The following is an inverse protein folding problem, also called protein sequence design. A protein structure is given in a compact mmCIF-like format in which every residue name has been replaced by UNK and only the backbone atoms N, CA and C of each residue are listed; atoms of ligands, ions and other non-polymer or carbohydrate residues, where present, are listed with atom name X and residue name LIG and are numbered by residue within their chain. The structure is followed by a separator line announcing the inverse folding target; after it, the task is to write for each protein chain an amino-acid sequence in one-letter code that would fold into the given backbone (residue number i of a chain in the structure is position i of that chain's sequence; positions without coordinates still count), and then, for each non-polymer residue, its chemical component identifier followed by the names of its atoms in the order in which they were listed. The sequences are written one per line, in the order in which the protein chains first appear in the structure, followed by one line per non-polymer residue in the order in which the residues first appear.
data_IF_020181537161
#
_entry.id   IF_020181537161
#
_cell.length_a   1.000
_cell.length_b   1.000
_cell.length_c   1.000
_cell.angle_alpha   90.00
_cell.angle_beta   90.00
_cell.angle_gamma   90.00
#
_symmetry.space_group_name_H-M   'P 1'
#
loop_
_entity.id
_entity.type
_entity.pdbx_description
1 polymer ?
#
# COMPACT_ATOMS: atom_id res chain seq x y z
N UNK A 1 23.49 -81.88 -0.41
CA UNK A 1 24.31 -80.89 -1.24
C UNK A 1 24.77 -79.75 -0.45
N UNK A 2 26.21 -79.21 -0.79
CA UNK A 2 26.95 -78.23 -0.52
C UNK A 2 26.65 -77.40 0.71
N UNK A 3 27.87 -77.46 1.56
CA UNK A 3 28.66 -76.30 2.31
C UNK A 3 29.13 -74.95 1.88
N UNK A 4 28.76 -73.76 2.75
CA UNK A 4 29.91 -72.71 2.57
C UNK A 4 29.92 -71.26 3.67
N UNK A 5 29.80 -71.72 5.28
CA UNK A 5 30.96 -70.88 5.26
C UNK A 5 31.43 -69.37 4.99
N UNK A 6 31.25 -67.96 6.52
CA UNK A 6 31.73 -67.25 6.66
C UNK A 6 32.20 -66.40 5.40
N UNK A 7 31.76 -65.03 6.15
CA UNK A 7 32.78 -63.74 6.38
C UNK A 7 32.53 -62.78 7.14
N UNK A 8 33.11 -62.09 7.71
CA UNK A 8 33.52 -61.65 8.97
C UNK A 8 34.25 -60.17 8.34
N UNK A 9 33.57 -58.85 7.74
CA UNK A 9 34.24 -57.86 7.94
C UNK A 9 34.03 -56.93 8.51
N UNK A 10 34.91 -56.53 9.49
CA UNK A 10 35.32 -55.22 10.25
C UNK A 10 36.24 -53.71 9.08
N UNK A 11 35.59 -52.88 8.67
CA UNK A 11 36.46 -51.33 8.65
C UNK A 11 36.42 -50.50 9.51
N UNK A 12 37.05 -50.22 10.35
CA UNK A 12 37.80 -48.82 10.14
C UNK A 12 37.00 -47.47 10.58
N UNK A 13 36.94 -47.01 11.22
CA UNK A 13 36.94 -45.77 11.49
C UNK A 13 37.44 -44.71 10.61
N UNK A 14 37.64 -43.83 10.03
CA UNK A 14 37.88 -42.66 9.83
C UNK A 14 37.24 -41.47 10.47
N UNK A 15 37.79 -40.53 11.39
CA UNK A 15 37.66 -39.58 12.29
C UNK A 15 37.97 -38.52 11.61
N UNK A 16 37.39 -37.17 11.13
CA UNK A 16 37.68 -35.69 11.27
C UNK A 16 37.97 -35.51 9.62
N UNK A 17 35.95 -35.27 9.34
CA UNK A 17 36.41 -33.91 8.37
C UNK A 17 35.10 -32.74 8.81
N UNK A 18 35.04 -31.94 9.30
CA UNK A 18 34.13 -30.99 9.56
C UNK A 18 34.05 -30.16 8.40
N UNK A 19 32.65 -30.77 7.61
CA UNK A 19 32.28 -29.87 6.44
C UNK A 19 31.13 -28.90 7.65
N UNK A 20 31.34 -27.46 7.19
CA UNK A 20 30.26 -26.27 7.20
C UNK A 20 29.51 -26.50 6.61
N UNK A 21 27.95 -26.74 7.41
CA UNK A 21 26.64 -26.58 6.80
C UNK A 21 26.21 -24.96 5.81
N UNK A 22 25.96 -25.79 4.40
CA UNK A 22 25.27 -24.81 3.34
C UNK A 22 24.13 -24.02 3.94
N UNK A 23 24.42 -22.90 3.92
CA UNK A 23 23.01 -21.34 4.40
C UNK A 23 21.85 -21.97 3.14
N UNK A 24 20.82 -21.46 3.56
CA UNK A 24 19.59 -22.14 2.87
C UNK A 24 20.39 -20.47 1.65
N UNK A 25 19.97 -20.84 0.27
CA UNK A 25 20.22 -20.01 -0.93
C UNK A 25 18.59 -19.20 -0.69
N UNK A 26 19.02 -17.65 -0.75
CA UNK A 26 18.06 -16.67 -0.79
C UNK A 26 17.13 -17.26 -2.51
N UNK A 27 15.80 -17.31 -2.08
CA UNK A 27 15.08 -18.03 -3.07
C UNK A 27 14.53 -16.56 -3.71
N UNK A 28 14.90 -16.07 -5.51
CA UNK A 28 14.67 -15.30 -6.32
C UNK A 28 13.42 -15.34 -6.53
N UNK A 29 12.48 -14.67 -6.21
CA UNK A 29 10.66 -14.86 -6.78
C UNK A 29 11.18 -14.30 -8.33
N UNK A 30 10.28 -15.51 -9.00
CA UNK A 30 10.23 -15.33 -10.54
C UNK A 30 10.30 -14.12 -11.09
N UNK A 31 10.96 -13.49 -11.83
CA UNK A 31 10.83 -12.01 -12.90
C UNK A 31 9.46 -12.43 -13.66
N UNK A 32 8.54 -11.72 -13.38
CA UNK A 32 7.68 -11.70 -14.77
C UNK A 32 8.01 -11.26 -15.88
N UNK A 33 7.64 -11.54 -17.15
CA UNK A 33 7.70 -11.47 -18.18
C UNK A 33 7.38 -9.87 -18.79
N UNK A 34 8.20 -9.55 -19.08
CA UNK A 34 8.05 -7.67 -19.70
C UNK A 34 7.19 -7.67 -20.63
N UNK A 35 5.99 -7.49 -20.80
CA UNK A 35 5.21 -7.51 -21.67
C UNK A 35 5.31 -6.14 -22.54
N UNK A 36 5.66 -6.48 -23.68
CA UNK A 36 6.02 -6.02 -24.82
C UNK A 36 5.14 -4.51 -24.94
N UNK A 37 5.34 -3.51 -25.11
CA UNK A 37 4.66 -1.97 -25.15
C UNK A 37 4.33 -2.15 -26.98
N UNK A 38 3.73 -2.43 -27.14
CA UNK A 38 3.16 -2.39 -28.66
C UNK A 38 3.26 -0.84 -28.59
N UNK A 39 3.85 0.30 -29.25
CA UNK A 39 3.84 1.60 -29.44
C UNK A 39 2.50 1.61 -31.02
N UNK A 40 1.30 1.86 -30.20
CA UNK A 40 0.17 2.21 -31.46
C UNK A 40 0.40 4.07 -31.66
N UNK A 41 0.76 4.01 -33.30
CA UNK A 41 0.87 4.92 -34.09
C UNK A 41 -0.62 5.63 -34.13
N UNK A 42 -0.91 7.12 -33.99
CA UNK A 42 -1.77 7.49 -34.13
C UNK A 42 -2.03 7.69 -35.72
N UNK A 43 -3.15 7.19 -36.06
CA UNK A 43 -3.55 7.18 -37.67
C UNK A 43 -4.43 8.73 -37.88
N UNK A 44 -3.40 9.24 -38.42
CA UNK A 44 -4.44 10.82 -38.77
C UNK A 44 -5.01 10.52 -39.92
N UNK A 45 -6.69 11.26 -39.82
CA UNK A 45 -7.59 10.75 -40.37
C UNK A 45 -8.07 12.40 -41.16
N UNK A 46 -7.67 12.83 -42.39
CA UNK A 46 -7.62 13.76 -43.19
C UNK A 46 -8.81 13.63 -43.73
N UNK A 47 -9.27 15.02 -43.40
CA UNK A 47 -10.62 15.73 -43.69
C UNK A 47 -10.20 16.99 -44.28
N UNK A 48 -10.18 17.10 -45.66
CA UNK A 48 -10.66 18.18 -46.21
C UNK A 48 -11.47 19.70 -46.32
N UNK A 49 -10.52 20.81 -45.78
CA UNK A 49 -11.33 21.85 -45.84
C UNK A 49 -10.59 23.06 -46.29
N UNK A 50 -10.67 23.93 -47.81
CA UNK A 50 -10.40 24.90 -47.76
C UNK A 50 -9.92 26.02 -47.09
N UNK A 51 -9.18 27.11 -47.23
CA UNK A 51 -9.32 28.41 -46.95
C UNK A 51 -8.13 29.42 -46.74
N UNK A 52 -6.93 29.59 -47.60
CA UNK A 52 -6.18 30.88 -47.51
C UNK A 52 -6.84 32.15 -47.88
N UNK A 53 -6.74 33.40 -47.29
CA UNK A 53 -5.10 34.02 -47.40
C UNK A 53 -4.34 34.56 -45.82
N UNK A 54 -3.38 34.90 -45.84
CA UNK A 54 -2.70 35.97 -45.89
C UNK A 54 -2.99 36.76 -44.45
N UNK A 55 -1.73 36.86 -43.82
CA UNK A 55 -1.07 37.90 -43.35
C UNK A 55 0.42 38.12 -42.52
N UNK A 56 1.29 38.71 -43.08
CA UNK A 56 2.75 38.51 -42.69
C UNK A 56 3.18 39.57 -41.76
N UNK A 57 3.51 39.06 -40.09
CA UNK A 57 4.49 40.13 -39.39
C UNK A 57 5.12 39.52 -38.81
N UNK A 58 6.79 39.71 -39.38
CA UNK A 58 7.99 38.94 -39.04
C UNK A 58 8.40 40.33 -37.47
N UNK A 59 9.15 39.52 -36.42
CA UNK A 59 9.23 40.38 -35.43
C UNK A 59 10.21 40.06 -34.96
N UNK A 60 11.54 39.64 -34.82
CA UNK A 60 12.99 39.21 -33.95
C UNK A 60 12.79 40.04 -33.13
N UNK A 61 13.19 39.57 -31.80
CA UNK A 61 14.33 40.36 -31.06
C UNK A 61 13.91 39.14 -29.74
N UNK A 62 15.42 38.19 -29.67
CA UNK A 62 16.03 38.15 -28.20
C UNK A 62 17.19 39.27 -27.84
N UNK A 63 18.20 39.23 -26.52
CA UNK A 63 17.42 39.52 -25.57
C UNK A 63 18.07 40.46 -24.53
N UNK A 64 17.84 40.60 -22.96
CA UNK A 64 18.58 41.14 -22.29
C UNK A 64 18.03 41.14 -20.67
N UNK A 65 18.87 39.92 -20.38
CA UNK A 65 19.13 40.43 -18.57
C UNK A 65 20.29 41.36 -18.58
N UNK A 66 20.82 41.88 -17.49
CA UNK A 66 20.58 40.92 -15.68
C UNK A 66 20.29 42.35 -14.93
N UNK A 67 20.39 41.70 -13.91
CA UNK A 67 20.15 42.73 -12.70
C UNK A 67 20.16 41.92 -11.30
N UNK A 68 21.37 41.55 -10.94
CA UNK A 68 21.56 41.17 -9.60
C UNK A 68 21.38 42.76 -8.11
N UNK A 69 20.49 41.87 -7.31
CA UNK A 69 21.16 42.57 -6.00
C UNK A 69 20.35 41.50 -4.70
N UNK A 70 21.46 41.15 -3.92
CA UNK A 70 21.44 40.51 -2.68
C UNK A 70 20.54 40.63 -1.27
N UNK A 71 20.94 40.34 0.07
CA UNK A 71 20.21 39.10 0.29
C UNK A 71 19.01 40.33 1.38
N UNK A 72 17.67 39.43 1.96
CA UNK A 72 17.25 39.47 2.96
C UNK A 72 17.47 38.68 4.39
N UNK A 73 17.63 39.37 5.47
CA UNK A 73 18.59 39.10 6.46
C UNK A 73 17.97 37.89 7.36
N UNK A 74 18.59 37.42 7.96
CA UNK A 74 18.39 35.79 9.20
C UNK A 74 17.67 36.91 10.39
N UNK A 75 17.09 35.91 10.80
CA UNK A 75 16.19 36.57 12.30
C UNK A 75 16.97 35.42 13.08
N UNK A 76 17.78 36.03 13.95
CA UNK A 76 19.00 35.82 15.21
C UNK A 76 17.40 35.62 16.21
N UNK A 77 17.49 34.13 16.91
CA UNK A 77 16.78 33.75 17.78
C UNK A 77 17.44 34.52 19.56
N UNK A 78 16.90 34.91 20.34
CA UNK A 78 17.44 34.91 21.40
C UNK A 78 17.55 34.32 22.43
N UNK A 79 18.97 33.73 23.02
CA UNK A 79 19.50 32.73 24.25
C UNK A 79 18.32 33.01 25.41
N UNK A 80 18.24 31.38 25.89
CA UNK A 80 17.64 31.25 27.27
C UNK A 80 18.01 31.89 28.55
N UNK A 81 17.21 32.73 29.15
CA UNK A 81 17.36 32.81 30.44
C UNK A 81 18.10 31.98 31.52
N UNK A 82 19.27 32.15 31.73
CA UNK A 82 20.29 31.63 33.02
C UNK A 82 19.01 31.37 34.33
N UNK A 83 18.58 30.29 34.42
CA UNK A 83 18.34 29.92 36.21
C UNK A 83 19.26 29.94 37.27
N UNK A 84 19.00 30.60 38.36
CA UNK A 84 19.84 30.91 39.47
C UNK A 84 19.68 29.62 40.00
N UNK A 85 21.06 28.79 41.17
CA UNK A 85 21.20 27.67 41.60
C UNK A 85 20.26 27.77 43.18
N UNK A 86 19.29 26.81 43.10
CA UNK A 86 18.54 26.77 44.65
C UNK A 86 19.74 26.26 45.29
N UNK A 87 19.79 26.76 46.49
CA UNK A 87 20.55 25.74 47.70
C UNK A 87 19.94 24.65 48.13
N UNK A 88 21.37 23.57 48.48
CA UNK A 88 20.55 21.96 48.51
C UNK A 88 20.29 21.92 50.40
N UNK A 89 19.26 21.52 50.32
CA UNK A 89 18.97 20.64 51.76
C UNK A 89 19.88 19.50 52.16
N UNK A 90 20.34 19.61 53.45
CA UNK A 90 21.03 18.25 53.78
C UNK A 90 20.36 16.75 53.82
N UNK A 91 20.88 15.70 53.14
CA UNK A 91 20.43 14.47 52.91
C UNK A 91 20.13 13.50 54.07
N UNK A 92 19.12 13.11 54.32
CA UNK A 92 19.33 12.47 55.60
C UNK A 92 19.84 10.65 55.42
N UNK A 93 20.56 10.18 56.40
CA UNK A 93 21.27 9.02 56.25
C UNK A 93 20.62 7.75 56.32
N UNK A 94 21.00 7.46 55.15
CA UNK A 94 20.94 5.96 54.16
C UNK A 94 20.39 4.83 55.33
N UNK A 95 18.92 4.20 55.82
CA UNK A 95 18.97 2.89 56.63
C UNK A 95 19.45 2.06 55.36
N UNK A 96 19.76 0.77 55.97
CA UNK A 96 20.25 -0.21 55.54
C UNK A 96 18.90 -1.10 55.22
N UNK A 97 18.41 -2.14 54.16
CA UNK A 97 17.57 -2.32 53.64
C UNK A 97 18.27 -4.45 53.85
N UNK A 98 17.11 -4.92 54.92
CA UNK A 98 17.59 -5.95 55.17
C UNK A 98 16.65 -6.60 54.28
N UNK A 99 17.65 -8.04 52.94
CA UNK A 99 17.21 -8.85 52.41
C UNK A 99 15.92 -9.02 52.32
N UNK A 100 14.73 -8.85 51.35
CA UNK A 100 13.42 -9.82 51.51
C UNK A 100 13.73 -10.42 50.54
N UNK A 101 13.37 -12.05 50.29
CA UNK A 101 13.23 -12.71 49.34
C UNK A 101 12.19 -11.94 48.30
N UNK A 102 12.30 -12.09 47.05
CA UNK A 102 12.07 -11.54 45.83
C UNK A 102 10.65 -12.51 45.76
N UNK A 103 9.61 -12.23 45.50
CA UNK A 103 8.38 -13.10 45.26
C UNK A 103 8.07 -12.21 44.00
N UNK A 104 8.26 -13.42 43.05
CA UNK A 104 8.09 -13.16 41.32
C UNK A 104 6.96 -12.24 41.00
N UNK A 105 6.43 -11.15 40.53
CA UNK A 105 5.55 -10.59 40.13
C UNK A 105 5.71 -11.44 38.67
N UNK A 106 3.91 -11.99 38.08
CA UNK A 106 4.69 -11.98 37.25
C UNK A 106 4.05 -10.83 36.12
N UNK A 107 5.04 -11.20 35.19
CA UNK A 107 5.11 -10.49 34.21
C UNK A 107 3.98 -10.46 32.92
N UNK A 108 2.93 -9.69 33.70
CA UNK A 108 1.78 -9.89 32.43
C UNK A 108 2.39 -9.80 31.13
N UNK A 109 2.31 -10.75 30.52
CA UNK A 109 2.29 -10.85 29.23
C UNK A 109 1.41 -9.70 27.92
N UNK A 110 1.79 -8.70 27.57
CA UNK A 110 0.47 -8.03 26.94
C UNK A 110 0.14 -8.91 26.04
N UNK A 111 -0.77 -9.72 26.20
CA UNK A 111 -0.87 -10.31 24.99
C UNK A 111 -2.03 -9.51 23.72
N UNK A 112 -1.14 -9.34 22.05
CA UNK A 112 -2.22 -8.47 21.12
C UNK A 112 -3.07 -9.45 20.98
N UNK A 113 -4.32 -9.52 21.85
CA UNK A 113 -5.74 -10.58 21.30
C UNK A 113 -5.86 -10.38 19.76
N UNK A 114 -6.17 -11.03 19.24
CA UNK A 114 -6.55 -10.96 17.62
C UNK A 114 -7.71 -10.92 17.91
N UNK A 115 -8.89 -9.26 17.53
CA UNK A 115 -9.85 -9.14 17.79
C UNK A 115 -11.23 -10.24 17.52
N UNK A 116 -11.79 -10.27 18.77
CA UNK A 116 -13.06 -11.15 18.41
C UNK A 116 -13.75 -11.14 17.14
N UNK A 117 -14.55 -11.75 16.54
CA UNK A 117 -15.41 -11.47 15.01
C UNK A 117 -16.42 -10.90 14.92
N UNK A 118 -16.38 -9.01 14.84
CA UNK A 118 -16.96 -8.52 14.65
C UNK A 118 -18.29 -8.39 13.62
N UNK A 119 -19.61 -8.25 13.44
CA UNK A 119 -20.00 -8.38 11.86
C UNK A 119 -19.20 -7.91 11.08
N UNK A 120 -19.19 -8.98 9.91
CA UNK A 120 -18.24 -9.18 8.47
C UNK A 120 -18.91 -8.47 8.24
N UNK A 121 -18.50 -7.52 6.87
CA UNK A 121 -19.18 -6.75 6.15
C UNK A 121 -18.84 -7.89 4.78
N UNK A 122 -20.19 -8.06 4.04
CA UNK A 122 -20.30 -8.74 2.92
C UNK A 122 -20.28 -8.12 1.37
N UNK A 123 -19.66 -8.43 0.19
CA UNK A 123 -20.28 -7.33 -0.53
C UNK A 123 -21.29 -6.84 -1.25
N UNK A 124 -21.51 -5.55 -1.26
CA UNK A 124 -22.87 -5.07 -1.54
C UNK A 124 -23.15 -5.62 -2.93
N UNK A 125 -24.03 -5.33 -3.86
CA UNK A 125 -24.34 -5.83 -4.98
C UNK A 125 -24.24 -4.52 -5.68
N UNK A 126 -24.33 -4.75 -6.96
CA UNK A 126 -24.04 -3.27 -8.18
C UNK A 126 -25.16 -2.67 -7.87
N UNK A 127 -25.29 -1.02 -7.72
CA UNK A 127 -26.36 -0.27 -7.65
C UNK A 127 -26.83 -0.08 -6.32
N UNK A 128 -26.46 -0.88 -5.28
CA UNK A 128 -26.18 -1.06 -3.62
C UNK A 128 -26.07 0.97 -3.09
N UNK A 129 -26.78 1.33 -2.49
CA UNK A 129 -26.10 2.55 -1.72
C UNK A 129 -25.07 1.84 -1.13
N UNK A 130 -24.48 2.96 -0.80
CA UNK A 130 -22.96 2.51 -0.37
C UNK A 130 -23.09 2.99 1.56
N UNK A 131 -22.55 2.88 2.53
CA UNK A 131 -22.77 3.46 3.42
C UNK A 131 -21.69 4.87 3.94
N UNK A 132 -22.10 5.82 4.50
CA UNK A 132 -21.75 6.88 4.65
C UNK A 132 -20.81 6.88 5.22
N UNK A 133 -19.13 7.75 5.40
CA UNK A 133 -18.04 7.38 5.89
C UNK A 133 -17.97 7.35 7.48
N UNK A 134 -19.27 8.21 8.21
CA UNK A 134 -19.47 8.30 9.40
C UNK A 134 -20.07 7.15 9.98
N UNK A 135 -20.95 6.38 9.12
CA UNK A 135 -21.85 5.07 9.27
C UNK A 135 -20.10 4.45 9.37
N UNK A 136 -19.81 3.82 8.50
CA UNK A 136 -18.69 3.05 8.99
C UNK A 136 -17.45 3.39 10.17
N UNK A 137 -17.82 4.89 10.26
CA UNK A 137 -16.59 5.39 11.45
C UNK A 137 -17.23 4.26 12.74
N UNK A 138 -18.78 4.51 12.59
CA UNK A 138 -19.33 4.17 14.07
C UNK A 138 -19.37 2.33 14.35
N UNK A 139 -18.93 2.03 13.35
CA UNK A 139 -18.90 0.42 13.53
C UNK A 139 -17.72 -0.55 13.63
N UNK A 140 -16.94 0.11 13.64
CA UNK A 140 -15.16 0.41 14.08
C UNK A 140 -14.68 0.28 15.53
N UNK A 141 -14.75 -1.57 15.46
CA UNK A 141 -14.38 -1.80 16.99
C UNK A 141 -12.70 -1.13 17.28
N UNK A 142 -12.70 -0.33 18.29
CA UNK A 142 -11.32 0.03 18.16
C UNK A 142 -10.53 -1.23 19.26
N UNK A 143 -8.75 -1.29 19.26
CA UNK A 143 -8.80 -2.19 19.51
C UNK A 143 -7.17 -1.45 19.15
N UNK A 144 -5.93 -2.34 19.90
CA UNK A 144 -4.77 -1.25 19.54
C UNK A 144 -3.90 -2.86 18.31
N UNK A 145 -4.67 -3.81 18.48
CA UNK A 145 -3.93 -4.59 17.63
C UNK A 145 -3.63 -4.19 15.95
N UNK A 146 -1.81 -3.94 15.73
CA UNK A 146 -0.89 -3.46 14.73
C UNK A 146 -0.21 -4.35 14.43
N UNK A 147 -0.44 -5.53 13.51
CA UNK A 147 1.04 -6.64 13.05
C UNK A 147 1.94 -6.13 12.05
N UNK A 148 1.61 -4.84 11.88
CA UNK A 148 2.53 -3.93 10.94
C UNK A 148 2.94 -2.36 11.53
N UNK A 149 3.39 -2.34 13.06
CA UNK A 149 3.81 -1.15 13.79
C UNK A 149 4.77 0.01 12.94
N UNK A 150 5.13 -0.43 11.62
CA UNK A 150 6.14 -0.02 10.57
C UNK A 150 4.58 1.09 9.96
N UNK A 151 3.92 0.56 10.16
CA UNK A 151 2.75 1.78 9.01
C UNK A 151 2.38 2.98 10.16
N UNK A 152 2.40 3.24 11.15
CA UNK A 152 2.01 3.92 12.75
C UNK A 152 2.01 5.06 12.03
N UNK A 153 3.09 5.79 11.54
CA UNK A 153 3.17 7.46 11.10
C UNK A 153 2.08 7.48 9.83
N UNK A 154 1.96 6.48 8.95
CA UNK A 154 0.96 6.62 7.75
C UNK A 154 -0.52 6.15 7.80
N UNK A 155 -0.43 5.84 9.14
CA UNK A 155 -1.32 5.26 9.75
C UNK A 155 -2.47 6.26 10.63
N UNK A 156 -1.70 7.17 10.92
CA UNK A 156 -1.95 8.60 11.74
C UNK A 156 -2.10 9.61 10.84
N UNK A 157 -1.55 9.20 9.55
CA UNK A 157 -1.23 10.62 8.02
C UNK A 157 -2.98 10.55 7.81
N UNK A 158 -4.04 11.54 7.94
CA UNK A 158 -5.01 11.88 7.83
C UNK A 158 -4.97 12.79 6.39
N UNK A 159 -5.09 11.99 5.44
CA UNK A 159 -4.53 12.86 4.09
C UNK A 159 -6.09 13.87 4.30
N UNK A 160 -7.19 13.62 4.68
CA UNK A 160 -8.84 14.79 4.57
C UNK A 160 -8.17 15.70 5.72
N UNK A 161 -8.20 15.40 7.38
CA UNK A 161 -7.30 17.03 8.21
C UNK A 161 -6.19 17.20 7.67
N UNK A 162 -5.16 16.77 6.95
CA UNK A 162 -3.96 17.47 6.62
C UNK A 162 -4.26 18.18 4.82
N UNK A 163 -5.66 18.69 4.93
CA UNK A 163 -6.04 18.92 3.59
C UNK A 163 -6.02 18.38 2.22
N UNK A 164 -5.61 17.60 1.85
CA UNK A 164 -5.52 16.81 0.72
C UNK A 164 -7.16 16.34 0.55
N UNK A 165 -7.27 16.91 -1.62
CA UNK A 165 -8.33 16.64 -1.89
C UNK A 165 -8.16 15.72 -3.44
N UNK A 166 -8.74 14.61 -3.31
CA UNK A 166 -8.28 13.64 -4.74
C UNK A 166 -9.21 15.07 -5.81
N UNK A 167 -8.47 15.20 -6.89
CA UNK A 167 -8.99 16.07 -7.80
C UNK A 167 -8.22 15.12 -9.68
N UNK A 168 -8.78 15.76 -10.38
CA UNK A 168 -8.25 15.69 -11.84
C UNK A 168 -7.31 13.39 -11.74
N UNK A 169 -8.56 12.79 -11.35
CA UNK A 169 -7.76 11.16 -10.78
C UNK A 169 -8.66 10.49 -12.16
N UNK A 170 -8.10 9.41 -12.10
CA UNK A 170 -8.57 8.51 -12.79
C UNK A 170 -10.16 8.19 -12.71
N UNK A 171 -10.25 8.04 -11.23
CA UNK A 171 -11.67 7.74 -11.20
C UNK A 171 -12.77 9.41 -11.58
N UNK A 172 -12.14 10.48 -11.21
CA UNK A 172 -12.77 11.88 -11.68
C UNK A 172 -13.07 11.75 -13.17
N UNK A 173 -12.32 11.15 -14.02
CA UNK A 173 -12.05 10.86 -15.60
C UNK A 173 -13.67 10.16 -16.12
N UNK A 174 -13.78 9.32 -15.05
CA UNK A 174 -14.95 8.54 -15.68
C UNK A 174 -16.15 8.48 -14.49
N UNK A 175 -16.51 8.65 -13.60
CA UNK A 175 -17.45 9.12 -12.40
C UNK A 175 -16.90 9.74 -11.28
N UNK A 176 -17.04 11.23 -11.58
CA UNK A 176 -16.48 12.33 -10.24
C UNK A 176 -16.87 12.09 -9.12
N UNK A 177 -18.82 11.33 -9.13
CA UNK A 177 -19.24 11.80 -7.58
C UNK A 177 -18.33 10.85 -6.95
N UNK A 178 -17.80 9.53 -7.59
CA UNK A 178 -17.02 8.51 -6.30
C UNK A 178 -15.15 9.45 -6.36
N UNK A 179 -14.66 10.20 -6.74
CA UNK A 179 -13.73 11.16 -6.76
C UNK A 179 -13.93 11.78 -5.67
N UNK A 180 -15.17 12.53 -5.67
CA UNK A 180 -15.53 13.20 -4.06
C UNK A 180 -15.45 12.68 -2.88
N UNK A 181 -15.78 11.62 -3.03
CA UNK A 181 -16.02 10.11 -1.71
C UNK A 181 -14.35 9.70 -1.26
N UNK A 182 -13.53 9.61 -1.83
CA UNK A 182 -12.29 9.21 -1.94
C UNK A 182 -11.17 11.07 -0.92
N UNK A 183 -11.21 10.21 0.58
CA UNK A 183 -10.73 11.36 0.97
C UNK A 183 -9.87 11.02 2.30
N UNK A 184 -9.69 9.44 2.38
CA UNK A 184 -8.65 8.93 3.40
C UNK A 184 -8.77 9.74 4.52
N UNK A 185 -9.95 9.70 4.77
CA UNK A 185 -10.23 10.58 6.62
C UNK A 185 -10.36 9.43 7.56
N UNK A 186 -9.68 8.73 7.67
CA UNK A 186 -9.81 8.16 9.11
C UNK A 186 -7.99 8.25 9.74
N UNK A 187 -8.24 7.65 10.99
CA UNK A 187 -7.05 7.02 11.39
C UNK A 187 -7.50 5.86 12.33
N UNK A 188 -6.11 5.03 12.37
CA UNK A 188 -6.54 3.50 13.24
C UNK A 188 -5.66 3.05 13.10
N UNK A 189 -5.35 0.99 13.52
CA UNK A 189 -4.56 0.24 13.48
C UNK A 189 -4.99 0.35 11.77
N UNK A 190 -3.72 -0.53 11.21
CA UNK A 190 -4.11 -1.32 9.90
C UNK A 190 -5.38 -1.32 9.29
N UNK A 191 -5.82 -2.85 10.42
CA UNK A 191 -6.85 -3.84 10.17
C UNK A 191 -8.08 -2.49 10.11
N UNK A 192 -8.40 -1.65 11.46
CA UNK A 192 -9.04 -1.04 11.34
C UNK A 192 -9.22 -0.16 9.88
N UNK A 193 -8.57 0.45 9.63
CA UNK A 193 -8.87 1.01 8.29
C UNK A 193 -8.74 0.25 6.93
N UNK A 194 -8.23 -1.17 7.24
CA UNK A 194 -9.07 -1.92 6.30
C UNK A 194 -10.43 -1.61 5.95
N UNK A 195 -10.85 -2.53 7.48
CA UNK A 195 -12.33 -2.50 7.78
C UNK A 195 -13.03 -1.06 6.93
N UNK A 196 -12.67 -0.15 7.78
CA UNK A 196 -13.05 1.09 7.56
C UNK A 196 -13.56 1.76 5.67
N UNK A 197 -12.53 1.05 4.66
CA UNK A 197 -12.42 1.22 3.76
C UNK A 197 -13.39 0.26 2.95
N UNK A 198 -13.53 -0.81 3.59
CA UNK A 198 -14.52 -2.11 3.06
C UNK A 198 -15.92 -1.52 3.03
N UNK A 199 -15.67 -0.95 4.44
CA UNK A 199 -17.62 -0.64 4.64
C UNK A 199 -17.85 0.57 3.84
N UNK A 200 -17.21 1.67 3.61
CA UNK A 200 -17.27 2.64 2.61
C UNK A 200 -17.17 2.43 1.37
N UNK A 201 -16.81 1.21 0.88
CA UNK A 201 -16.84 0.70 -0.47
C UNK A 201 -18.00 -0.62 -0.92
N UNK A 202 -18.26 -0.83 -0.10
CA UNK A 202 -19.61 -1.81 -0.01
C UNK A 202 -18.80 -2.99 -0.44
N UNK A 203 -17.25 -3.52 0.41
CA UNK A 203 -16.81 -4.94 -0.22
C UNK A 203 -16.76 -5.66 1.33
N UNK A 204 -16.30 -6.97 0.89
CA UNK A 204 -16.32 -8.11 2.00
C UNK A 204 -14.85 -7.73 2.34
N UNK A 205 -14.86 -7.67 3.74
CA UNK A 205 -13.49 -7.18 4.38
C UNK A 205 -12.31 -8.34 4.45
N UNK A 206 -12.93 -9.78 4.35
CA UNK A 206 -11.91 -10.84 4.43
C UNK A 206 -11.42 -10.15 3.15
N UNK A 207 -11.81 -10.05 1.68
CA UNK A 207 -11.42 -9.88 0.23
C UNK A 207 -10.41 -8.96 0.15
N UNK A 208 -10.76 -8.03 0.96
CA UNK A 208 -9.70 -6.38 0.71
C UNK A 208 -8.50 -7.04 1.88
N UNK A 209 -8.78 -7.91 2.67
CA UNK A 209 -7.51 -8.08 3.91
C UNK A 209 -6.70 -9.44 3.14
N UNK A 210 -7.43 -10.71 2.07
CA UNK A 210 -6.51 -11.16 1.43
C UNK A 210 -5.67 -10.12 -0.11
N UNK A 211 -6.57 -9.16 -1.00
CA UNK A 211 -5.50 -8.72 -1.83
C UNK A 211 -4.58 -7.98 -0.96
N UNK A 212 -4.72 -7.30 0.20
CA UNK A 212 -3.72 -6.43 0.68
C UNK A 212 -2.43 -7.31 1.45
N UNK A 213 -3.13 -8.37 1.54
CA UNK A 213 -1.74 -9.44 1.69
C UNK A 213 -0.83 -9.46 0.52
N UNK A 214 -1.89 -9.97 -0.60
CA UNK A 214 -1.06 -10.49 -1.93
C UNK A 214 -0.47 -9.19 -2.71
N UNK A 215 -0.85 -7.73 -2.08
CA UNK A 215 -0.23 -6.80 -2.76
C UNK A 215 0.96 -6.01 -2.05
N UNK A 216 1.03 -6.59 -0.30
CA UNK A 216 1.96 -5.89 0.10
C UNK A 216 2.62 -6.49 1.47
N UNK A 217 2.01 -7.51 1.82
CA UNK A 217 1.87 -8.15 3.05
C UNK A 217 1.54 -7.30 4.08
N UNK A 218 0.57 -6.12 3.88
CA UNK A 218 -0.30 -5.08 4.53
C UNK A 218 1.11 -4.27 4.91
N UNK A 219 2.06 -3.89 4.23
CA UNK A 219 2.67 -2.43 4.42
C UNK A 219 2.97 -1.55 3.60
N UNK A 220 2.67 -0.26 4.50
CA UNK A 220 2.59 0.60 3.61
C UNK A 220 3.85 1.31 2.81
N UNK A 221 4.81 1.00 3.40
CA UNK A 221 6.05 1.05 3.34
C UNK A 221 6.34 0.10 1.41
N UNK A 222 5.67 -0.71 1.13
CA UNK A 222 6.12 -1.18 0.04
C UNK A 222 5.80 -0.45 -1.22
N UNK A 223 6.81 -1.03 -1.84
CA UNK A 223 7.04 0.10 -3.01
C UNK A 223 7.31 -1.17 -4.47
N UNK A 224 6.22 -0.77 -5.55
CA UNK A 224 6.71 -2.63 -6.25
C UNK A 224 7.13 -1.72 -7.75
N UNK A 225 7.02 -2.57 -9.00
CA UNK A 225 7.33 -1.87 -10.44
C UNK A 225 7.99 -1.10 -10.07
N UNK A 226 9.62 -1.20 -9.68
CA UNK A 226 10.93 -0.82 -10.42
C UNK A 226 11.43 -0.30 -11.29
N UNK A 227 12.33 0.21 -11.58
CA UNK A 227 13.11 0.96 -12.98
C UNK A 227 12.23 1.70 -13.70
N UNK A 228 11.74 2.53 -13.62
CA UNK A 228 10.81 3.62 -14.13
C UNK A 228 11.56 5.08 -14.08
N UNK A 229 10.71 5.28 -14.83
CA UNK A 229 10.50 7.27 -14.33
C UNK A 229 9.60 7.63 -13.52
N UNK A 230 10.04 7.84 -12.53
CA UNK A 230 8.88 7.91 -11.23
C UNK A 230 9.69 9.06 -10.69
N UNK A 231 8.51 9.15 -9.20
CA UNK A 231 8.35 10.07 -8.24
C UNK A 231 10.01 10.25 -7.94
N UNK A 232 11.08 11.13 -7.34
CA UNK A 232 12.02 10.76 -6.45
C UNK A 232 12.11 10.35 -5.47
N UNK A 233 10.81 10.03 -4.71
CA UNK A 233 10.88 10.08 -3.44
C UNK A 233 10.72 7.92 -3.27
N UNK A 234 10.21 7.88 -4.46
CA UNK A 234 10.13 5.83 -4.68
C UNK A 234 11.42 5.66 -5.69
N UNK A 235 12.49 6.24 -5.46
CA UNK A 235 13.17 5.59 -6.33
C UNK A 235 13.72 4.67 -7.95
N UNK A 236 12.80 5.06 -8.69
CA UNK A 236 12.39 4.39 -9.72
C UNK A 236 11.35 3.40 -9.07
N UNK A 237 10.73 3.22 -8.14
CA UNK A 237 9.15 2.41 -8.32
C UNK A 237 7.94 3.20 -8.13
N UNK A 238 6.95 2.35 -9.51
CA UNK A 238 6.00 3.24 -9.84
C UNK A 238 4.30 3.07 -8.80
N UNK A 239 4.37 1.82 -8.23
CA UNK A 239 3.76 1.36 -7.67
C UNK A 239 3.76 1.53 -5.70
N UNK A 240 3.07 2.03 -5.32
CA UNK A 240 3.12 2.08 -3.25
C UNK A 240 2.18 2.14 -2.80
N UNK A 241 2.50 1.82 -1.63
CA UNK A 241 1.84 1.53 -0.05
C UNK A 241 0.65 0.19 -0.28
N UNK A 242 -0.40 0.27 0.81
CA UNK A 242 -0.55 -1.11 1.08
C UNK A 242 -1.28 -1.64 -0.13
N UNK A 243 -1.89 -0.67 -0.95
CA UNK A 243 -2.89 -1.49 -2.08
C UNK A 243 -1.67 -1.35 -3.43
N UNK A 244 -0.52 -1.23 -3.45
CA UNK A 244 0.55 -0.71 -4.65
C UNK A 244 -0.06 0.18 -5.56
N UNK A 245 -0.69 1.34 -5.56
CA UNK A 245 -1.68 2.44 -6.05
C UNK A 245 -0.01 2.84 -7.64
N UNK A 246 -0.08 2.93 -8.21
CA UNK A 246 0.55 3.40 -9.68
C UNK A 246 0.37 4.68 -9.31
N UNK A 247 0.61 5.32 -8.87
CA UNK A 247 0.79 7.08 -8.49
C UNK A 247 1.40 8.05 -8.45
N UNK A 248 3.03 7.19 -8.42
CA UNK A 248 4.08 7.76 -8.50
C UNK A 248 5.07 7.05 -9.61
N UNK A 249 4.95 6.89 -11.04
CA UNK A 249 5.12 6.92 -12.13
C UNK A 249 4.98 8.38 -12.57
N UNK A 250 5.82 8.84 -13.84
CA UNK A 250 5.42 9.94 -14.64
C UNK A 250 5.28 9.11 -16.16
N UNK A 251 4.44 9.98 -16.50
CA UNK A 251 2.78 10.35 -15.92
C UNK A 251 2.56 9.24 -14.90
N UNK A 252 1.66 9.39 -14.19
CA UNK A 252 1.09 8.78 -12.98
C UNK A 252 -0.17 7.64 -13.99
N UNK A 253 -0.19 6.77 -13.91
CA UNK A 253 -1.39 6.06 -14.29
C UNK A 253 -2.87 6.06 -13.39
N UNK A 254 -2.22 6.03 -11.95
CA UNK A 254 -3.60 6.85 -11.07
C UNK A 254 -3.17 7.97 -10.74
N UNK A 255 -3.29 9.36 -11.74
CA UNK A 255 -3.19 10.79 -11.56
C UNK A 255 -3.89 11.13 -10.11
N UNK A 256 -3.39 12.38 -9.45
CA UNK A 256 -4.09 12.69 -8.56
C UNK A 256 -3.63 12.05 -7.30
N UNK A 257 -3.42 10.86 -7.21
CA UNK A 257 -3.23 10.21 -6.36
C UNK A 257 -2.02 10.75 -5.22
N UNK A 258 -0.71 11.55 -6.10
CA UNK A 258 0.27 11.65 -5.07
C UNK A 258 0.09 13.17 -4.09
N UNK A 259 1.04 13.48 -3.07
CA UNK A 259 1.72 12.29 -2.43
C UNK A 259 0.84 11.41 -1.36
N UNK A 260 -0.27 11.37 -1.46
CA UNK A 260 -1.43 10.91 -0.54
C UNK A 260 -1.43 9.21 -0.50
N UNK A 261 -0.86 8.74 -1.55
CA UNK A 261 -1.49 7.12 -2.36
C UNK A 261 0.48 6.65 -1.07
N UNK A 262 1.28 7.37 -0.94
CA UNK A 262 2.68 6.92 -0.40
C UNK A 262 2.51 7.01 0.91
N UNK A 263 1.76 8.48 1.70
CA UNK A 263 2.04 8.74 2.96
C UNK A 263 0.90 8.68 3.63
N UNK A 264 -0.34 7.86 3.03
CA UNK A 264 -1.81 8.18 4.19
C UNK A 264 -2.24 6.42 3.84
N UNK A 265 -2.10 5.77 4.86
CA UNK A 265 -2.75 3.83 4.55
C UNK A 265 -4.20 4.49 4.35
N UNK A 266 -4.67 5.02 4.87
CA UNK A 266 -6.17 5.29 4.76
C UNK A 266 -6.57 5.79 3.30
N UNK A 267 -5.99 6.76 2.71
CA UNK A 267 -6.33 7.11 1.72
C UNK A 267 -5.65 5.75 0.76
N UNK A 268 -4.63 5.18 0.92
CA UNK A 268 -4.47 4.67 -0.03
C UNK A 268 -5.35 2.94 -0.33
N UNK A 269 -5.80 2.82 0.36
CA UNK A 269 -7.27 1.21 0.91
C UNK A 269 -8.68 2.51 0.24
N UNK A 270 -8.55 3.85 0.30
CA UNK A 270 -9.86 4.44 0.65
C UNK A 270 -9.93 4.88 -1.23
N UNK A 271 -8.95 4.98 -1.91
CA UNK A 271 -8.88 5.34 -3.18
C UNK A 271 -8.85 3.93 -4.26
N UNK A 272 -8.07 2.94 -3.48
CA UNK A 272 -8.12 1.93 -4.31
C UNK A 272 -9.64 1.06 -4.40
N UNK A 273 -10.52 1.09 -3.59
CA UNK A 273 -11.35 0.42 -3.38
C UNK A 273 -12.80 1.09 -3.99
N UNK A 274 -12.64 2.56 -3.92
CA UNK A 274 -13.28 3.63 -5.10
C UNK A 274 -12.99 2.61 -6.62
N UNK A 275 -11.99 2.50 -6.98
CA UNK A 275 -11.50 2.09 -8.34
C UNK A 275 -11.73 0.97 -8.85
N UNK A 276 -12.02 -0.46 -7.43
CA UNK A 276 -12.18 -1.88 -7.45
C UNK A 276 -14.15 -1.31 -7.90
N UNK A 277 -14.54 -0.44 -6.71
CA UNK A 277 -16.04 -0.38 -6.90
C UNK A 277 -16.16 0.27 -8.10
N UNK A 278 -15.62 1.36 -8.92
CA UNK A 278 -15.84 2.01 -10.09
C UNK A 278 -15.88 0.37 -11.13
N UNK A 279 -15.12 -0.23 -11.37
CA UNK A 279 -15.10 -1.64 -11.85
C UNK A 279 -16.14 -2.48 -11.62
N UNK A 280 -16.07 -2.49 -10.51
CA UNK A 280 -17.46 -3.71 -10.22
C UNK A 280 -19.07 -3.02 -10.22
N UNK A 281 -19.33 -1.69 -10.45
CA UNK A 281 -20.34 -1.17 -11.24
C UNK A 281 -20.63 -1.46 -12.22
N UNK A 282 -19.37 -1.76 -12.90
CA UNK A 282 -19.71 -1.45 -14.76
C UNK A 282 -19.04 -0.50 -15.46
N UNK A 283 -18.95 0.55 -14.66
CA UNK A 283 -18.67 2.22 -15.49
C UNK A 283 -17.33 2.06 -15.99
N UNK A 284 -16.38 1.30 -15.96
CA UNK A 284 -15.49 1.28 -17.06
C UNK A 284 -15.77 0.92 -18.17
N UNK A 285 -16.35 1.20 -18.85
CA UNK A 285 -17.05 0.87 -19.93
C UNK A 285 -15.65 0.49 -21.47
N UNK A 286 -14.62 1.57 -21.40
CA UNK A 286 -13.41 1.10 -22.20
C UNK A 286 -13.03 -0.69 -22.59
N UNK A 287 -13.78 -1.24 -20.99
CA UNK A 287 -13.15 -2.44 -20.83
C UNK A 287 -13.55 -3.40 -22.14
N UNK A 288 -15.16 -3.14 -22.49
CA UNK A 288 -15.63 -3.90 -23.81
C UNK A 288 -15.14 -3.68 -24.93
N UNK A 289 -14.01 -3.02 -25.10
CA UNK A 289 -13.36 -3.35 -25.93
C UNK A 289 -12.64 -4.02 -26.16
N UNK A 290 -12.29 -5.11 -25.72
CA UNK A 290 -11.20 -6.01 -24.79
C UNK A 290 -11.34 -6.92 -25.01
N UNK A 291 -12.46 -6.95 -23.58
CA UNK A 291 -13.46 -8.20 -23.10
C UNK A 291 -14.95 -7.59 -22.84
N UNK A 292 -15.86 -8.05 -24.32
CA UNK A 292 -16.84 -7.62 -24.52
C UNK A 292 -17.85 -8.29 -23.87
N UNK A 293 -17.53 -8.89 -22.75
CA UNK A 293 -18.35 -9.80 -21.60
C UNK A 293 -18.53 -8.71 -20.53
N UNK A 294 -17.56 -7.97 -20.35
CA UNK A 294 -17.01 -7.18 -19.29
C UNK A 294 -18.42 -6.68 -18.38
N UNK A 295 -19.50 -6.89 -17.85
CA UNK A 295 -20.43 -6.18 -17.27
C UNK A 295 -19.90 -5.99 -15.49
N UNK A 296 -20.91 -5.26 -15.01
CA UNK A 296 -21.33 -5.52 -13.45
C UNK A 296 -21.29 -6.77 -12.12
N UNK A 297 -20.78 -6.69 -11.16
CA UNK A 297 -21.24 -7.99 -10.60
C UNK A 297 -20.37 -8.73 -10.23
N UNK A 298 -18.79 -8.57 -11.29
CA UNK A 298 -17.81 -9.46 -11.07
C UNK A 298 -16.47 -9.22 -10.13
N UNK A 299 -16.88 -8.66 -8.72
CA UNK A 299 -15.66 -8.73 -8.03
C UNK A 299 -14.36 -8.82 -7.87
N UNK A 300 -14.53 -10.13 -8.31
CA UNK A 300 -12.81 -11.02 -8.64
C UNK A 300 -12.49 -10.59 -9.73
N UNK A 301 -12.80 -10.37 -10.81
CA UNK A 301 -12.56 -9.58 -12.31
C UNK A 301 -12.04 -8.72 -12.22
N UNK A 302 -12.75 -7.57 -11.09
CA UNK A 302 -12.45 -6.35 -10.55
C UNK A 302 -11.14 -5.85 -9.61
N UNK A 303 -10.43 -7.58 -8.60
CA UNK A 303 -9.73 -7.41 -8.42
C UNK A 303 -8.64 -7.61 -9.32
N UNK A 304 -8.68 -8.57 -9.96
CA UNK A 304 -7.76 -8.83 -11.32
C UNK A 304 -7.51 -7.45 -11.80
N UNK A 305 -8.28 -6.75 -12.54
CA UNK A 305 -8.02 -5.44 -12.95
C UNK A 305 -7.34 -4.28 -12.24
N UNK A 306 -7.37 -4.69 -10.85
CA UNK A 306 -6.33 -3.55 -10.65
C UNK A 306 -4.78 -4.01 -10.60
N UNK A 307 -4.52 -5.66 -10.52
CA UNK A 307 -3.50 -5.76 -10.90
C UNK A 307 -3.04 -5.62 -12.07
N UNK A 308 -3.31 -6.25 -12.90
CA UNK A 308 -2.72 -6.34 -14.35
C UNK A 308 -3.68 -5.22 -15.31
N UNK A 309 -4.14 -4.06 -14.99
CA UNK A 309 -4.98 -2.67 -16.10
C UNK A 309 -6.20 -3.92 -16.70
N UNK A 310 -6.56 -4.90 -16.92
CA UNK A 310 -7.24 -5.47 -17.58
C UNK A 310 -8.82 -6.44 -16.78
N UNK A 311 -9.51 -6.54 -17.48
CA UNK A 311 -10.78 -7.52 -16.76
C UNK A 311 -10.41 -9.23 -17.13
N UNK A 312 -10.11 -9.66 -16.38
CA UNK A 312 -9.68 -11.32 -16.24
C UNK A 312 -8.99 -11.64 -17.79
N UNK A 313 -7.71 -11.07 -18.18
CA UNK A 313 -6.49 -11.42 -18.63
C UNK A 313 -6.07 -12.19 -18.02
N UNK A 314 -5.01 -13.06 -18.68
CA UNK A 314 -4.43 -14.27 -18.19
C UNK A 314 -3.55 -13.66 -16.73
N UNK A 315 -3.13 -12.31 -16.79
CA UNK A 315 -2.17 -11.97 -15.43
C UNK A 315 -3.29 -11.85 -14.97
N UNK A 316 -4.42 -11.03 -14.69
CA UNK A 316 -5.95 -11.20 -13.87
C UNK A 316 -5.96 -12.75 -13.48
N UNK A 317 -6.44 -13.27 -14.13
CA UNK A 317 -6.42 -14.64 -13.44
C UNK A 317 -5.56 -15.18 -12.73
N UNK A 318 -4.17 -15.50 -12.74
CA UNK A 318 -3.52 -15.94 -12.19
C UNK A 318 -3.17 -14.81 -11.03
N UNK A 319 -3.28 -13.51 -10.73
CA UNK A 319 -3.73 -12.85 -9.71
C UNK A 319 -4.81 -12.95 -8.60
N UNK A 320 -6.03 -13.21 -9.30
CA UNK A 320 -7.06 -13.79 -8.77
C UNK A 320 -7.11 -15.39 -7.65
N UNK A 321 -6.03 -16.48 -8.64
CA UNK A 321 -5.69 -17.10 -7.77
C UNK A 321 -4.98 -17.28 -6.69
N UNK A 322 -3.91 -16.12 -6.64
CA UNK A 322 -3.03 -16.01 -5.61
C UNK A 322 -4.13 -15.37 -4.11
N UNK A 323 -4.81 -13.90 -4.99
CA UNK A 323 -5.55 -13.44 -3.46
C UNK A 323 -6.40 -14.25 -2.96
N UNK A 324 -6.94 -15.64 -3.60
CA UNK A 324 -7.77 -16.63 -3.10
C UNK A 324 -7.18 -17.82 -2.53
N UNK A 325 -6.04 -18.22 -2.83
CA UNK A 325 -5.05 -18.90 -1.75
C UNK A 325 -5.38 -18.31 -0.88
N UNK A 326 -4.47 -16.47 -0.74
CA UNK A 326 -4.17 -15.86 0.28
C UNK A 326 -5.71 -15.93 1.22
N UNK A 327 -6.78 -15.88 0.56
CA UNK A 327 -8.12 -15.48 1.52
C UNK A 327 -8.36 -16.80 2.36
N UNK A 328 -7.94 -17.98 1.26
CA UNK A 328 -8.19 -19.10 2.38
C UNK A 328 -7.25 -19.64 3.18
N UNK A 329 -5.90 -19.19 3.24
CA UNK A 329 -5.18 -19.73 3.99
C UNK A 329 -5.24 -18.20 5.51
N UNK A 330 -5.72 -16.87 5.10
CA UNK A 330 -5.89 -16.22 6.01
C UNK A 330 -4.80 -15.61 7.00
N UNK A 331 -3.14 -15.68 6.15
CA UNK A 331 -2.07 -15.27 7.25
C UNK A 331 -2.67 -13.87 8.26
N UNK A 332 -3.09 -13.20 8.49
CA UNK A 332 -3.80 -11.91 8.59
C UNK A 332 -4.26 -12.51 10.87
N UNK A 333 -4.33 -13.83 10.46
CA UNK A 333 -5.14 -14.39 11.70
C UNK A 333 -3.73 -15.10 12.53
N UNK A 334 -2.77 -15.18 11.72
CA UNK A 334 -1.73 -16.19 12.51
C UNK A 334 -1.07 -14.93 13.30
N UNK A 335 -0.56 -15.99 14.68
CA UNK A 335 0.33 -14.97 15.77
C UNK A 335 1.67 -14.25 15.25
N UNK A 336 2.01 -15.47 13.89
CA UNK A 336 3.55 -14.04 13.53
C UNK A 336 3.46 -13.43 12.21
N UNK A 337 2.13 -12.98 12.38
CA UNK A 337 1.62 -12.41 10.65
C UNK A 337 2.31 -10.76 11.20
#
# INVERSE_FOLDING_TARGET
MRSATVFFVAILACAGCTAAAPQPASQSAPTAPAAAVTVIDPVAGSAEASGSPSSSATATSEPTNPATLAPTSRATAAPPATVAPQPSTPRPATATPTSQPATATPQATVQTQTPAPSQRYTTLPPGAALPSEAQCLSQIVRNTWEPRPENTTANQNNAWTNGFRLRASYIGTIFPAYELRVTGNFTGTTDQIIRWAACKWGFDEEDVRAQAVAESTWRQSHLGDCGLTTQPETNGCASVGLMQIKGANIPATHPGTWPAALTSTAFNLDYTLAVRRLCYEGKETWMRKFNPTYAAGDVWGCIGRWFSGNWRDAAAETYIAQVKATLNARPWLSASF
#
